data_IF_089407461765
#
_entry.id   IF_089407461765
#
_cell.length_a   1.000
_cell.length_b   1.000
_cell.length_c   1.000
_cell.angle_alpha   90.00
_cell.angle_beta   90.00
_cell.angle_gamma   90.00
#
_symmetry.space_group_name_H-M   'P 1'
#
loop_
_entity.id
_entity.type
_entity.pdbx_description
1 polymer ?
#
# COMPACT_ATOMS: atom_id res chain seq x y z
N UNK A 1 -4.39 13.18 -41.09
CA UNK A 1 -4.13 13.40 -40.23
C UNK A 1 -4.40 12.52 -39.66
N UNK A 2 -3.03 11.42 -38.67
CA UNK A 2 -3.41 10.26 -37.65
C UNK A 2 -4.13 10.59 -36.85
N UNK A 3 -5.31 9.97 -36.44
CA UNK A 3 -6.20 10.32 -35.20
C UNK A 3 -5.32 9.46 -33.95
N UNK A 4 -4.87 10.42 -33.03
CA UNK A 4 -3.61 10.21 -31.98
C UNK A 4 -4.97 9.39 -30.45
N UNK A 5 -5.96 9.44 -31.01
CA UNK A 5 -6.93 8.81 -29.72
C UNK A 5 -7.17 7.75 -30.58
N UNK A 6 -7.28 6.31 -30.00
CA UNK A 6 -7.80 5.09 -30.11
C UNK A 6 -9.50 5.04 -29.88
N UNK A 7 -10.28 4.38 -30.64
CA UNK A 7 -11.68 4.79 -30.53
C UNK A 7 -12.31 3.49 -30.16
N UNK A 8 -11.44 2.55 -30.16
CA UNK A 8 -11.61 1.44 -29.61
C UNK A 8 -10.73 1.71 -28.13
N UNK A 9 -11.52 1.85 -26.52
CA UNK A 9 -10.73 1.19 -25.39
C UNK A 9 -11.07 -0.17 -25.65
N UNK A 10 -9.57 -1.07 -25.60
CA UNK A 10 -10.06 -2.04 -25.27
C UNK A 10 -10.57 -2.03 -23.81
N UNK A 11 -11.95 -2.32 -23.46
CA UNK A 11 -12.32 -2.60 -22.52
C UNK A 11 -11.69 -3.68 -21.67
N UNK A 12 -10.56 -4.09 -21.24
CA UNK A 12 -9.86 -4.76 -20.61
C UNK A 12 -11.33 -5.37 -19.52
N UNK A 13 -11.73 -6.58 -19.84
CA UNK A 13 -13.12 -6.94 -18.87
C UNK A 13 -12.14 -7.63 -18.10
N UNK A 14 -11.45 -7.62 -17.32
CA UNK A 14 -10.85 -8.29 -16.05
C UNK A 14 -11.94 -8.34 -15.11
N UNK A 15 -12.98 -9.73 -15.29
CA UNK A 15 -13.41 -10.24 -14.19
C UNK A 15 -12.81 -10.45 -13.10
N UNK A 16 -12.79 -9.56 -12.23
CA UNK A 16 -11.93 -9.66 -11.28
C UNK A 16 -12.70 -10.87 -10.04
N UNK A 17 -12.02 -11.71 -9.86
CA UNK A 17 -12.39 -12.73 -8.77
C UNK A 17 -12.97 -12.29 -7.68
N UNK A 18 -14.19 -12.74 -7.48
CA UNK A 18 -15.42 -12.56 -6.29
C UNK A 18 -14.49 -12.69 -4.64
N UNK A 19 -13.48 -12.73 -4.63
CA UNK A 19 -13.34 -13.85 -3.53
C UNK A 19 -11.53 -11.87 -3.60
N UNK A 20 -11.17 -11.34 -4.72
CA UNK A 20 -10.03 -10.34 -4.62
C UNK A 20 -10.99 -9.13 -3.97
N UNK A 21 -11.80 -8.96 -4.68
CA UNK A 21 -12.99 -7.68 -4.71
C UNK A 21 -13.49 -7.93 -3.15
N UNK A 22 -13.57 -8.59 -2.57
CA UNK A 22 -14.33 -9.04 -1.15
C UNK A 22 -13.19 -8.57 -0.23
N UNK A 23 -11.80 -9.19 -0.29
CA UNK A 23 -10.42 -8.77 0.27
C UNK A 23 -10.32 -7.23 -0.23
N UNK A 24 -10.57 -6.95 -0.91
CA UNK A 24 -10.12 -5.19 -1.16
C UNK A 24 -10.78 -3.98 -0.15
N UNK A 25 -12.36 -4.60 -0.06
CA UNK A 25 -13.64 -4.09 0.13
C UNK A 25 -13.35 -3.78 1.71
N UNK A 26 -12.67 -5.24 2.45
CA UNK A 26 -12.72 -5.49 3.99
C UNK A 26 -11.00 -4.72 4.44
N UNK A 27 -11.82 -4.01 5.38
CA UNK A 27 -10.38 -3.14 6.05
C UNK A 27 -9.36 -4.37 6.56
N UNK A 28 -9.94 -4.93 7.37
CA UNK A 28 -9.31 -5.78 8.30
C UNK A 28 -8.70 -6.75 7.42
N UNK A 29 -9.26 -7.56 6.30
CA UNK A 29 -8.34 -8.51 6.03
C UNK A 29 -7.66 -7.79 5.17
N UNK A 30 -7.63 -6.68 4.52
CA UNK A 30 -6.63 -6.19 3.48
C UNK A 30 -5.25 -5.92 4.13
N UNK A 31 -5.61 -4.83 5.28
CA UNK A 31 -4.62 -4.70 6.38
C UNK A 31 -3.90 -5.94 6.86
N UNK A 32 -4.51 -6.92 7.68
CA UNK A 32 -3.74 -8.46 7.87
C UNK A 32 -3.42 -8.90 7.00
N UNK A 33 -3.65 -9.10 5.89
CA UNK A 33 -2.42 -9.95 4.93
C UNK A 33 -1.58 -8.76 4.37
N UNK A 34 -1.72 -7.05 4.34
CA UNK A 34 -0.65 -6.51 4.22
C UNK A 34 0.50 -6.31 5.24
N UNK A 35 0.34 -6.68 6.62
CA UNK A 35 0.97 -6.72 7.34
C UNK A 35 1.57 -8.47 7.59
N UNK A 36 1.07 -9.21 7.19
CA UNK A 36 1.90 -10.65 7.33
C UNK A 36 2.75 -10.65 5.93
N UNK A 37 2.32 -10.52 5.05
CA UNK A 37 2.96 -10.31 3.64
C UNK A 37 4.40 -9.36 4.42
N UNK A 38 4.21 -8.34 4.16
CA UNK A 38 5.47 -7.35 4.96
C UNK A 38 6.58 -8.16 6.06
N UNK A 39 5.88 -9.17 6.92
CA UNK A 39 6.52 -9.77 8.31
C UNK A 39 7.76 -10.50 7.48
N UNK A 40 6.95 -11.63 6.09
CA UNK A 40 7.50 -12.69 5.78
C UNK A 40 8.62 -12.09 4.46
N UNK A 41 7.89 -10.82 3.88
CA UNK A 41 9.27 -10.01 2.54
C UNK A 41 10.31 -10.16 4.03
N UNK A 42 10.22 -9.01 4.67
CA UNK A 42 11.58 -8.54 5.90
C UNK A 42 11.96 -10.18 6.11
N UNK A 43 11.52 -11.03 6.45
CA UNK A 43 12.27 -12.62 6.42
C UNK A 43 12.73 -12.92 5.43
N UNK A 44 12.50 -12.68 4.15
CA UNK A 44 13.27 -13.05 2.83
C UNK A 44 14.16 -11.92 2.84
N UNK A 45 14.24 -11.03 3.41
CA UNK A 45 15.10 -9.74 2.68
C UNK A 45 16.27 -9.84 4.02
N UNK A 46 16.06 -10.43 4.51
CA UNK A 46 17.21 -10.64 6.51
C UNK A 46 17.72 -11.47 5.53
N UNK A 47 17.52 -12.81 5.06
CA UNK A 47 18.22 -13.78 4.59
C UNK A 47 19.06 -13.52 3.42
N UNK A 48 18.66 -12.59 2.88
CA UNK A 48 19.80 -12.44 1.58
C UNK A 48 21.14 -11.33 1.95
N UNK A 49 21.13 -10.93 2.95
CA UNK A 49 21.38 -10.00 4.10
C UNK A 49 23.00 -9.08 2.89
N UNK A 50 21.99 -7.70 2.31
CA UNK A 50 22.47 -7.33 1.59
C UNK A 50 23.72 -6.70 1.51
N UNK A 51 24.89 -6.31 0.93
CA UNK A 51 26.40 -6.33 1.48
C UNK A 51 26.36 -4.50 0.55
N UNK A 52 25.48 -4.37 -0.22
CA UNK A 52 25.27 -2.95 -1.22
C UNK A 52 24.36 -2.24 -0.40
N UNK A 53 24.51 -0.79 0.21
CA UNK A 53 23.25 0.05 0.21
C UNK A 53 22.03 0.23 -0.66
N UNK A 54 22.85 -0.05 -2.31
CA UNK A 54 21.69 -0.07 -3.03
C UNK A 54 20.51 -1.28 -3.04
N UNK A 55 21.19 -2.11 -2.93
CA UNK A 55 20.30 -3.55 -2.69
C UNK A 55 19.53 -3.99 -1.45
N UNK A 56 19.82 -2.94 -0.24
CA UNK A 56 19.19 -2.78 1.10
C UNK A 56 18.22 -1.58 0.85
N UNK A 57 18.54 -0.53 -0.38
CA UNK A 57 17.34 0.46 -0.50
C UNK A 57 16.98 0.24 -1.31
N UNK A 58 16.78 -0.55 -2.60
CA UNK A 58 15.51 -1.49 -3.74
C UNK A 58 14.60 -2.32 -2.66
N UNK A 59 15.63 -3.12 -1.74
CA UNK A 59 14.73 -3.61 -0.92
C UNK A 59 13.35 -3.27 0.22
N UNK A 60 14.37 -2.36 0.91
CA UNK A 60 13.51 -1.72 1.73
C UNK A 60 11.98 -1.06 1.04
N UNK A 61 12.62 -0.41 -0.63
CA UNK A 61 11.71 0.12 -1.93
C UNK A 61 10.61 -0.68 -1.65
N UNK A 62 10.68 -1.75 -2.21
CA UNK A 62 10.26 -3.19 -2.42
C UNK A 62 8.84 -3.53 -1.07
N UNK A 63 9.06 -3.73 0.13
CA UNK A 63 7.98 -3.58 1.32
C UNK A 63 7.40 -2.66 1.04
N UNK A 64 7.87 -0.85 0.65
CA UNK A 64 7.31 -0.11 1.12
C UNK A 64 5.81 0.24 0.04
N UNK A 65 6.11 -0.58 -1.29
CA UNK A 65 5.63 -0.57 -2.33
C UNK A 65 4.46 -1.97 -2.67
N UNK A 66 4.72 -2.63 -1.42
CA UNK A 66 3.95 -3.92 -0.96
C UNK A 66 2.92 -3.47 -0.32
N UNK A 67 2.97 -2.69 1.32
CA UNK A 67 2.14 -2.09 2.04
C UNK A 67 1.68 -0.85 1.39
N UNK A 68 2.13 0.36 0.68
CA UNK A 68 1.72 1.38 0.39
C UNK A 68 0.13 0.62 -0.86
N UNK A 69 0.64 0.11 -1.96
CA UNK A 69 0.04 -0.93 -3.07
C UNK A 69 -1.39 -0.95 -2.68
N UNK A 70 -1.09 -2.03 -1.40
CA UNK A 70 -2.51 -2.77 -0.99
C UNK A 70 -3.12 -1.63 -0.20
N UNK A 71 -2.81 -0.48 0.34
CA UNK A 71 -3.13 0.31 1.07
C UNK A 71 -3.86 1.71 0.00
N UNK A 72 -3.40 1.98 -0.86
CA UNK A 72 -3.95 2.33 -2.29
C UNK A 72 -4.98 1.82 -2.57
N UNK A 73 -4.80 -0.06 -3.34
CA UNK A 73 -6.07 -0.77 -3.71
C UNK A 73 -7.57 -0.62 -2.92
N UNK A 74 -7.05 -0.70 -1.12
CA UNK A 74 -8.42 -0.91 -0.15
C UNK A 74 -8.97 0.68 -0.45
N UNK A 75 -8.00 1.83 0.21
CA UNK A 75 -8.20 3.30 0.00
C UNK A 75 -8.99 3.65 -1.61
N UNK A 76 -8.58 3.51 -2.24
CA UNK A 76 -9.36 3.56 -3.62
C UNK A 76 -10.56 3.25 -3.82
N UNK A 77 -11.39 1.99 -2.85
CA UNK A 77 -12.59 2.04 -3.20
C UNK A 77 -13.67 2.57 -2.60
N UNK A 78 -12.98 4.05 -1.71
CA UNK A 78 -13.90 4.71 -0.96
C UNK A 78 -13.60 6.10 -1.24
N UNK A 79 -14.58 6.94 -0.95
CA UNK A 79 -14.54 8.57 -1.02
C UNK A 79 -13.27 9.01 -0.25
N UNK A 80 -12.59 10.14 -0.17
CA UNK A 80 -11.74 10.71 0.13
C UNK A 80 -11.82 10.94 1.76
N UNK A 81 -12.80 11.44 1.85
CA UNK A 81 -13.53 11.92 3.29
C UNK A 81 -13.47 11.09 3.77
N UNK A 82 -13.09 9.63 3.67
CA UNK A 82 -13.14 8.87 4.59
C UNK A 82 -12.17 7.93 5.03
N UNK A 83 -10.86 8.68 3.99
CA UNK A 83 -9.60 8.11 4.04
C UNK A 83 -8.97 8.50 5.50
N UNK A 84 -9.35 9.99 6.17
CA UNK A 84 -8.86 10.49 7.48
C UNK A 84 -8.89 9.43 8.35
N UNK A 85 -10.07 8.70 8.37
CA UNK A 85 -10.04 7.81 9.35
C UNK A 85 -9.64 6.43 8.99
N UNK A 86 -9.74 5.85 7.45
CA UNK A 86 -10.01 4.52 7.39
C UNK A 86 -8.13 4.74 7.41
N UNK A 87 -7.28 5.36 6.75
CA UNK A 87 -6.03 5.15 6.90
C UNK A 87 -5.04 4.93 8.08
N UNK A 88 -5.20 5.52 9.02
CA UNK A 88 -4.95 5.23 10.34
C UNK A 88 -5.25 4.12 11.30
N UNK A 89 -6.42 3.67 10.84
CA UNK A 89 -6.81 2.61 11.30
C UNK A 89 -6.38 0.89 9.96
N UNK A 90 -6.26 1.30 9.22
CA UNK A 90 -5.92 0.51 8.34
C UNK A 90 -4.09 -0.06 8.89
N UNK A 91 -3.20 1.34 9.08
CA UNK A 91 -1.93 1.49 9.23
C UNK A 91 -2.02 0.72 11.12
N UNK A 92 -3.13 1.13 11.67
CA UNK A 92 -3.65 0.22 12.88
C UNK A 92 -2.76 -1.29 13.05
N UNK A 93 -4.19 -1.71 11.99
CA UNK A 93 -4.31 -3.26 12.07
C UNK A 93 -3.21 -3.95 11.13
N UNK A 94 -2.67 -3.11 10.10
CA UNK A 94 -1.80 -3.62 9.10
C UNK A 94 -0.15 -3.79 10.19
N UNK A 95 0.14 -2.86 11.25
CA UNK A 95 1.03 -2.95 12.33
C UNK A 95 0.65 -4.25 13.57
N UNK A 96 -0.24 -4.07 14.04
CA UNK A 96 -0.68 -5.18 14.62
C UNK A 96 -0.74 -6.45 13.78
N UNK A 97 -0.82 -7.05 13.08
CA UNK A 97 -0.83 -8.32 12.27
C UNK A 97 0.79 -8.36 11.76
N UNK A 98 1.43 -7.47 11.41
CA UNK A 98 2.81 -7.68 11.63
C UNK A 98 3.62 -7.86 12.92
N UNK A 99 3.23 -7.30 14.03
CA UNK A 99 3.73 -7.39 14.87
C UNK A 99 3.23 -8.96 15.72
N UNK A 100 2.19 -9.05 15.60
CA UNK A 100 1.72 -10.73 15.40
C UNK A 100 1.97 -11.88 15.00
N UNK A 101 2.42 -11.62 13.73
CA UNK A 101 3.15 -12.23 12.83
C UNK A 101 5.01 -12.34 13.24
N UNK A 102 5.29 -11.70 13.93
CA UNK A 102 6.27 -11.67 14.47
C UNK A 102 6.71 -12.33 15.66
N UNK A 103 5.52 -12.07 16.49
CA UNK A 103 5.27 -13.04 17.52
C UNK A 103 5.24 -14.55 17.33
N UNK A 104 4.95 -15.00 16.11
CA UNK A 104 4.50 -16.46 16.04
C UNK A 104 5.70 -16.92 15.13
N UNK A 105 6.28 -16.20 14.29
CA UNK A 105 8.01 -16.63 13.30
C UNK A 105 9.02 -16.54 14.90
N UNK A 106 9.37 -15.63 16.05
CA UNK A 106 9.94 -15.90 17.10
C UNK A 106 9.43 -17.44 18.16
N UNK A 107 7.84 -17.87 18.22
CA UNK A 107 7.65 -18.73 18.98
C UNK A 107 7.71 -19.90 17.80
N UNK A 108 8.26 -19.94 17.03
CA UNK A 108 8.61 -20.81 15.49
C UNK A 108 10.35 -21.11 15.73
N UNK A 109 10.73 -19.91 16.23
CA UNK A 109 12.30 -19.93 16.13
C UNK A 109 12.74 -19.53 15.12
N UNK A 110 11.95 -18.43 13.52
CA UNK A 110 12.91 -18.65 12.34
C UNK A 110 12.75 -17.57 12.52
N UNK A 111 12.38 -16.30 13.18
CA UNK A 111 12.95 -14.84 13.15
C UNK A 111 13.80 -14.67 13.63
N UNK A 112 14.76 -13.55 12.90
CA UNK A 112 16.13 -13.04 13.24
C UNK A 112 15.98 -11.40 13.52
N UNK A 113 16.93 -10.99 14.15
CA UNK A 113 17.23 -9.61 14.17
C UNK A 113 18.99 -9.46 13.89
N UNK A 114 19.64 -8.78 13.09
CA UNK A 114 20.56 -9.25 12.06
C UNK A 114 20.97 -10.58 11.52
N UNK A 115 21.89 -11.22 12.37
CA UNK A 115 22.51 -12.47 12.06
C UNK A 115 22.47 -13.15 13.19
N UNK A 116 21.94 -12.20 14.09
CA UNK A 116 21.37 -13.36 15.95
C UNK A 116 19.82 -13.88 15.92
N UNK A 117 19.60 -14.91 16.28
CA UNK A 117 18.33 -15.34 16.51
C UNK A 117 17.52 -14.50 17.48
N UNK A 118 16.60 -13.97 17.08
CA UNK A 118 15.51 -13.01 18.05
C UNK A 118 14.93 -13.69 19.49
N UNK A 119 15.62 -12.91 20.26
CA UNK A 119 14.86 -13.61 22.01
C UNK A 119 13.50 -13.06 21.92
N UNK A 120 12.75 -13.66 22.88
CA UNK A 120 11.78 -12.86 23.17
C UNK A 120 11.62 -11.77 23.81
N UNK A 121 12.69 -11.05 24.78
CA UNK A 121 12.97 -9.84 25.60
C UNK A 121 13.28 -9.00 24.00
N UNK A 122 14.06 -9.06 23.02
CA UNK A 122 14.09 -8.45 22.11
C UNK A 122 12.92 -7.97 21.55
N UNK A 123 12.28 -8.86 20.92
CA UNK A 123 10.87 -8.72 20.33
C UNK A 123 10.06 -7.99 20.78
N UNK A 124 9.84 -7.47 22.47
CA UNK A 124 9.13 -6.69 23.13
C UNK A 124 9.42 -5.57 23.27
N UNK A 125 10.63 -5.01 22.92
CA UNK A 125 11.30 -3.59 23.58
C UNK A 125 10.78 -3.10 22.27
N UNK A 126 10.35 -2.89 21.13
CA UNK A 126 10.55 -2.46 19.93
C UNK A 126 8.95 -2.45 19.86
N UNK A 127 8.15 -2.95 19.83
CA UNK A 127 6.48 -3.29 19.76
C UNK A 127 6.33 -1.78 19.41
N UNK A 128 5.73 -0.87 20.50
CA UNK A 128 5.57 0.60 20.34
C UNK A 128 6.26 1.34 19.01
N UNK A 129 7.44 1.28 18.95
CA UNK A 129 7.85 2.10 18.02
C UNK A 129 7.92 1.49 16.24
N UNK A 130 7.71 0.43 16.68
CA UNK A 130 7.74 -0.62 15.11
C UNK A 130 6.13 0.05 14.59
N UNK A 131 4.86 -0.28 16.08
CA UNK A 131 3.75 -0.23 15.25
C UNK A 131 2.96 1.46 15.11
N UNK A 132 3.92 2.45 15.98
CA UNK A 132 3.83 3.78 15.58
C UNK A 132 4.19 4.53 14.05
N UNK A 133 5.26 3.59 13.99
CA UNK A 133 6.43 4.23 12.50
C UNK A 133 5.61 3.50 11.42
N UNK A 134 4.61 2.18 11.28
CA UNK A 134 3.85 1.68 10.40
C UNK A 134 2.56 2.70 10.32
N UNK A 135 2.00 2.65 11.39
CA UNK A 135 0.57 3.94 11.47
C UNK A 135 0.62 4.97 10.84
N UNK A 136 2.08 5.68 10.73
CA UNK A 136 2.09 7.06 10.64
C UNK A 136 2.75 6.70 8.87
N UNK A 137 3.26 5.96 8.89
CA UNK A 137 3.75 5.73 7.34
C UNK A 137 2.54 6.14 6.46
N UNK A 138 1.39 4.86 6.41
CA UNK A 138 0.42 4.52 6.32
C UNK A 138 -0.80 5.89 6.11
N UNK A 139 -0.66 6.33 6.76
CA UNK A 139 -1.51 7.60 7.46
C UNK A 139 -0.62 8.87 6.60
N UNK A 140 0.67 9.16 6.72
CA UNK A 140 1.38 10.27 5.95
C UNK A 140 0.66 9.89 4.38
N UNK A 141 1.57 8.82 3.94
CA UNK A 141 1.35 8.51 2.58
C UNK A 141 -0.37 8.73 1.70
N UNK A 142 -1.47 8.12 3.11
CA UNK A 142 -2.73 8.16 2.38
C UNK A 142 -2.77 9.76 2.19
N UNK A 143 -2.79 10.65 2.90
CA UNK A 143 -2.47 11.99 3.11
C UNK A 143 -2.28 12.62 1.52
N UNK A 144 -0.92 12.42 1.54
CA UNK A 144 -0.38 12.64 0.10
C UNK A 144 -1.25 12.07 -0.92
N UNK A 145 -1.38 11.24 -1.02
CA UNK A 145 -2.33 10.61 -2.28
C UNK A 145 -3.42 11.30 -2.66
N UNK A 146 -4.47 11.15 -1.07
CA UNK A 146 -5.56 12.36 -1.28
C UNK A 146 -5.37 13.67 -1.93
N UNK A 147 -4.19 14.46 -1.39
CA UNK A 147 -3.86 15.87 -1.97
C UNK A 147 -3.28 15.41 -3.81
N UNK A 148 -2.67 14.56 -4.07
CA UNK A 148 -2.93 14.73 -5.29
C UNK A 148 -3.92 14.05 -6.34
N UNK A 149 -4.95 13.03 -5.90
CA UNK A 149 -5.84 12.81 -6.28
C UNK A 149 -6.79 14.28 -6.47
N UNK A 150 -7.09 15.10 -5.31
CA UNK A 150 -7.79 16.41 -5.47
C UNK A 150 -6.99 17.23 -6.51
N UNK A 151 -5.80 17.38 -6.67
CA UNK A 151 -5.74 18.16 -7.46
C UNK A 151 -5.34 17.64 -9.28
N UNK A 152 -5.45 16.06 -9.31
CA UNK A 152 -6.05 15.86 -10.34
C UNK A 152 -7.75 16.32 -10.81
N UNK A 153 -8.26 15.47 -9.47
CA UNK A 153 -9.77 16.07 -9.99
C UNK A 153 -10.04 17.27 -10.30
N UNK A 154 -9.55 18.03 -9.25
CA UNK A 154 -9.69 19.76 -9.62
C UNK A 154 -9.03 20.20 -11.12
N UNK A 155 -8.28 19.95 -11.77
CA UNK A 155 -7.62 19.80 -12.85
C UNK A 155 -8.28 19.42 -14.07
N UNK A 156 -9.00 17.82 -14.03
CA UNK A 156 -9.88 17.44 -15.12
C UNK A 156 -11.34 18.48 -14.94
N UNK A 157 -11.76 18.61 -13.49
CA UNK A 157 -13.18 19.68 -13.69
C UNK A 157 -12.83 20.99 -14.27
N UNK A 158 -12.03 21.38 -14.53
CA UNK A 158 -11.71 22.87 -14.87
C UNK A 158 -11.36 23.03 -16.45
N UNK A 159 -11.46 21.81 -17.48
CA UNK A 159 -10.82 21.64 -18.61
C UNK A 159 -12.35 20.67 -19.55
N UNK A 160 -13.24 20.98 -18.97
CA UNK A 160 -14.64 20.61 -19.84
C UNK A 160 -14.57 21.46 -21.12
N UNK A 161 -15.15 22.66 -20.91
CA UNK A 161 -15.20 23.58 -21.81
C UNK A 161 -14.13 23.68 -23.23
N UNK A 162 -12.92 23.49 -23.29
CA UNK A 162 -11.97 23.31 -24.39
C UNK A 162 -11.78 22.03 -25.03
N UNK A 163 -12.31 20.93 -24.99
CA UNK A 163 -12.39 19.53 -25.55
C UNK A 163 -13.87 19.38 -26.16
N UNK A 164 -14.88 20.66 -25.42
CA UNK A 164 -16.73 20.29 -26.16
C UNK A 164 -16.53 21.59 -27.14
N UNK A 165 -15.98 22.69 -26.82
CA UNK A 165 -15.26 24.13 -28.10
C UNK A 165 -14.32 23.10 -29.49
N UNK A 166 -13.61 22.77 -29.14
CA UNK A 166 -13.28 21.67 -30.25
C UNK A 166 -13.49 20.86 -31.12
N UNK A 167 -14.47 20.12 -30.27
CA UNK A 167 -15.33 19.01 -30.93
C UNK A 167 -16.33 20.03 -31.79
N UNK A 168 -16.89 21.17 -31.52
CA UNK A 168 -18.23 21.80 -31.91
C UNK A 168 -17.45 23.04 -33.25
N UNK A 169 -16.30 23.95 -33.01
CA UNK A 169 -15.85 24.18 -34.45
C UNK A 169 -15.02 23.37 -35.55
N UNK A 170 -15.41 21.73 -35.61
CA UNK A 170 -14.88 21.18 -36.47
C UNK A 170 -16.27 20.52 -37.40
N UNK A 171 -16.81 21.04 -36.94
CA UNK A 171 -18.17 20.64 -37.36
C UNK A 171 -18.92 21.69 -38.40
#
# INVERSE_FOLDING_TARGET
>A
MAAFFPRHSVDWHLEEPPFVRRLTLSLAATAVVAGVLMRLYRLVVLTYSPRSIWAFLIMAAGGLVLVLGLATAHLGNFPIKNWLWRAPVFGAVEAAAFVATGAVLVAVGVDRVGTEMMHWHDWSADLLTVFLRHTITVSLFALVLAGVVQVVRRYLIRHPDSAISEALSDT
#
